data_IF_281858329643
#
_entry.id   IF_281858329643
#
_cell.length_a   1.000
_cell.length_b   1.000
_cell.length_c   1.000
_cell.angle_alpha   90.00
_cell.angle_beta   90.00
_cell.angle_gamma   90.00
#
_symmetry.space_group_name_H-M   'P 1'
#
loop_
_entity.id
_entity.type
_entity.pdbx_description
1 polymer ?
#
# COMPACT_ATOMS: atom_id res chain seq x y z
N UNK A 1 -26.19 -7.16 -3.64
CA UNK A 1 -26.03 -5.92 -4.10
C UNK A 1 -24.73 -5.94 -5.37
N UNK A 2 -24.05 -5.96 -6.15
CA UNK A 2 -23.59 -5.73 -7.30
C UNK A 2 -22.22 -5.68 -6.80
N UNK A 3 -21.68 -6.50 -6.62
CA UNK A 3 -20.04 -6.59 -6.64
C UNK A 3 -19.72 -5.02 -7.58
N UNK A 4 -18.51 -4.05 -7.06
CA UNK A 4 -18.32 -3.03 -7.36
C UNK A 4 -16.88 -3.18 -7.71
N UNK A 5 -16.87 -3.21 -9.40
CA UNK A 5 -16.40 -4.05 -10.39
C UNK A 5 -14.86 -3.30 -9.73
N UNK A 6 -13.70 -3.09 -9.14
CA UNK A 6 -12.55 -2.36 -9.24
C UNK A 6 -11.41 -2.69 -9.83
N UNK A 7 -11.57 -3.12 -10.90
CA UNK A 7 -10.61 -3.11 -12.19
C UNK A 7 -9.71 -4.11 -11.62
N UNK A 8 -9.38 -4.70 -10.24
CA UNK A 8 -8.35 -5.21 -10.13
C UNK A 8 -9.00 -6.92 -9.06
N UNK A 9 -8.20 -7.26 -9.21
CA UNK A 9 -8.11 -8.69 -8.39
C UNK A 9 -7.23 -9.39 -7.42
N UNK A 10 -7.03 -9.87 -6.35
CA UNK A 10 -6.09 -10.66 -5.85
C UNK A 10 -6.18 -12.20 -6.62
N UNK A 11 -4.91 -12.37 -6.53
CA UNK A 11 -4.49 -13.89 -7.76
C UNK A 11 -4.28 -15.16 -6.50
N UNK A 12 -3.75 -14.37 -5.40
CA UNK A 12 -3.09 -15.31 -4.36
C UNK A 12 -3.53 -15.20 -2.91
N UNK A 13 -3.12 -15.57 -2.29
CA UNK A 13 -3.81 -15.19 -0.50
C UNK A 13 -2.55 -16.16 0.26
N UNK A 14 -1.72 -15.78 0.61
CA UNK A 14 -0.51 -16.68 1.36
C UNK A 14 -0.65 -16.98 2.87
N UNK A 15 -0.20 -17.55 3.95
CA UNK A 15 0.07 -17.57 4.87
C UNK A 15 0.90 -17.84 4.87
N UNK A 16 2.50 -17.23 5.51
CA UNK A 16 3.98 -17.18 5.02
C UNK A 16 4.74 -17.74 6.20
N UNK A 17 4.32 -17.71 7.17
CA UNK A 17 4.25 -18.08 8.54
C UNK A 17 3.57 -17.36 9.12
N UNK A 18 2.66 -17.85 10.45
CA UNK A 18 2.03 -17.62 11.60
C UNK A 18 1.11 -15.97 11.66
N UNK A 19 2.75 -15.30 11.08
CA UNK A 19 2.78 -13.67 12.08
C UNK A 19 2.74 -12.96 10.49
N UNK A 20 3.33 -13.77 9.24
CA UNK A 20 3.69 -13.42 7.73
C UNK A 20 3.04 -13.62 6.20
N UNK A 21 2.34 -12.54 6.31
CA UNK A 21 1.02 -12.59 5.19
C UNK A 21 1.96 -12.38 3.54
N UNK A 22 0.98 -12.74 2.50
CA UNK A 22 1.69 -12.44 1.07
C UNK A 22 0.58 -12.69 0.11
N UNK A 23 -0.31 -11.27 -0.05
CA UNK A 23 -1.15 -11.07 -1.18
C UNK A 23 -0.42 -10.73 -2.26
N UNK A 24 -1.03 -11.09 -3.65
CA UNK A 24 -0.40 -10.94 -4.98
C UNK A 24 -2.11 -10.26 -5.57
N UNK A 25 -1.87 -9.47 -6.12
CA UNK A 25 -2.67 -8.12 -6.47
C UNK A 25 -2.62 -8.23 -8.28
N UNK A 26 -3.81 -8.40 -9.02
CA UNK A 26 -3.21 -7.60 -10.35
C UNK A 26 -4.36 -7.11 -10.98
N UNK A 27 -3.85 -5.93 -11.42
CA UNK A 27 -5.14 -5.24 -12.13
C UNK A 27 -5.48 -5.86 -13.53
N UNK A 28 -7.18 -5.98 -13.80
CA UNK A 28 -7.53 -6.77 -14.91
C UNK A 28 -7.64 -5.63 -15.75
N UNK A 29 -7.93 -4.34 -15.45
CA UNK A 29 -8.27 -3.33 -16.33
C UNK A 29 -7.74 -1.79 -15.55
N UNK A 30 -6.74 -1.57 -16.43
CA UNK A 30 -5.97 0.12 -15.63
C UNK A 30 -6.38 0.98 -15.43
N UNK A 31 -7.62 1.58 -16.85
CA UNK A 31 -8.23 2.53 -16.41
C UNK A 31 -9.31 2.55 -14.90
N UNK A 32 -10.38 1.35 -15.11
CA UNK A 32 -10.74 0.72 -13.96
C UNK A 32 -10.16 0.90 -12.43
N UNK A 33 -9.06 0.28 -12.45
CA UNK A 33 -8.25 0.42 -11.66
C UNK A 33 -7.68 1.79 -10.83
N UNK A 34 -7.47 2.24 -11.98
CA UNK A 34 -7.42 4.09 -11.36
C UNK A 34 -8.34 4.83 -10.90
N UNK A 35 -9.50 4.27 -11.68
CA UNK A 35 -10.29 5.28 -11.03
C UNK A 35 -11.30 4.64 -9.71
N UNK A 36 -11.35 3.38 -9.64
CA UNK A 36 -11.38 2.63 -8.13
C UNK A 36 -10.77 3.41 -7.18
N UNK A 37 -9.74 3.15 -7.70
CA UNK A 37 -8.29 4.31 -6.46
C UNK A 37 -8.38 5.51 -6.50
N UNK A 38 -8.85 6.45 -7.35
CA UNK A 38 -9.27 7.67 -6.78
C UNK A 38 -10.59 8.05 -6.07
N UNK A 39 -11.81 7.23 -6.78
CA UNK A 39 -12.80 7.22 -6.17
C UNK A 39 -13.00 6.52 -4.20
N UNK A 40 -11.58 5.93 -4.04
CA UNK A 40 -11.29 5.40 -2.78
C UNK A 40 -10.47 6.44 -1.59
N UNK A 41 -9.41 6.95 -2.82
CA UNK A 41 -9.06 7.89 -1.95
C UNK A 41 -9.94 9.75 -1.79
N UNK A 42 -10.50 9.12 -2.55
CA UNK A 42 -11.57 10.38 -2.62
C UNK A 42 -13.12 10.73 -1.33
N UNK A 43 -12.99 9.31 -0.56
CA UNK A 43 -13.51 9.10 0.59
C UNK A 43 -12.83 10.05 1.81
N UNK A 44 -14.05 10.75 2.34
CA UNK A 44 -13.61 11.51 2.94
C UNK A 44 -14.65 11.12 4.96
N UNK A 45 -15.35 10.36 4.78
CA UNK A 45 -15.59 9.83 5.77
C UNK A 45 -15.20 9.48 6.92
N UNK A 46 -13.63 9.43 6.91
CA UNK A 46 -13.09 9.61 8.29
C UNK A 46 -12.72 10.83 8.81
N UNK A 47 -13.06 11.77 7.88
CA UNK A 47 -12.81 13.46 8.44
C UNK A 47 -14.22 13.60 9.28
N UNK A 48 -15.24 12.70 8.76
CA UNK A 48 -16.47 13.59 9.94
C UNK A 48 -16.42 12.45 11.31
N UNK A 49 -15.66 11.64 11.32
CA UNK A 49 -15.69 11.03 12.79
C UNK A 49 -15.00 11.99 13.74
N UNK A 50 -14.72 13.09 13.39
CA UNK A 50 -14.24 13.72 14.93
C UNK A 50 -15.35 14.89 14.75
N UNK A 51 -15.40 14.97 16.09
CA UNK A 51 -16.65 15.80 16.62
C UNK A 51 -16.84 17.41 16.23
N UNK A 52 -16.27 17.66 15.40
CA UNK A 52 -15.91 18.85 14.67
C UNK A 52 -14.85 19.63 15.26
N UNK A 53 -14.61 21.05 15.26
CA UNK A 53 -13.97 22.05 15.82
C UNK A 53 -12.42 21.66 14.77
N UNK A 54 -11.15 22.61 14.79
CA UNK A 54 -10.06 22.52 14.33
C UNK A 54 -9.82 21.47 13.79
N UNK A 55 -9.62 20.20 14.42
CA UNK A 55 -9.72 19.31 13.67
C UNK A 55 -9.64 19.04 12.50
N UNK A 56 -11.38 18.79 12.40
CA UNK A 56 -12.46 18.65 11.37
C UNK A 56 -11.97 19.03 10.36
N UNK A 57 -11.49 20.86 10.52
CA UNK A 57 -11.62 21.86 9.61
C UNK A 57 -9.99 21.27 8.90
N UNK A 58 -8.88 21.42 9.86
CA UNK A 58 -7.56 21.68 9.08
C UNK A 58 -7.31 20.11 8.71
N UNK A 59 -7.65 18.88 8.71
CA UNK A 59 -7.72 17.61 7.93
C UNK A 59 -8.79 17.77 6.76
N UNK A 60 -9.66 18.79 6.95
CA UNK A 60 -10.86 18.77 5.54
C UNK A 60 -9.52 20.07 4.18
N UNK A 61 -9.17 20.60 5.15
CA UNK A 61 -8.21 21.78 3.92
C UNK A 61 -6.89 20.69 3.44
N UNK A 62 -6.48 20.07 4.08
CA UNK A 62 -5.26 18.84 3.91
C UNK A 62 -6.06 17.83 2.95
N UNK A 63 -6.92 17.08 3.17
CA UNK A 63 -7.97 16.62 2.33
C UNK A 63 -7.53 16.83 0.47
N UNK A 64 -8.52 18.20 0.41
CA UNK A 64 -8.92 18.63 -0.39
C UNK A 64 -7.26 19.12 -1.43
N UNK A 65 -6.33 20.10 -0.51
CA UNK A 65 -5.22 19.74 -1.46
C UNK A 65 -4.80 18.45 -2.22
N UNK A 66 -4.40 17.51 -1.32
CA UNK A 66 -4.13 16.25 -1.31
C UNK A 66 -4.67 15.63 -2.69
N UNK A 67 -6.11 15.52 -1.98
CA UNK A 67 -6.71 14.92 -3.30
C UNK A 67 -6.58 15.87 -4.79
N UNK A 68 -6.68 17.17 -5.06
CA UNK A 68 -6.40 17.85 -6.02
C UNK A 68 -5.08 17.67 -6.59
N UNK A 69 -4.03 17.41 -6.29
CA UNK A 69 -2.68 17.46 -6.40
C UNK A 69 -2.51 15.53 -7.20
N UNK A 70 -3.09 14.55 -6.29
CA UNK A 70 -3.08 13.35 -6.59
C UNK A 70 -3.56 12.89 -7.71
N UNK A 71 -5.04 13.49 -7.80
CA UNK A 71 -5.73 13.40 -9.18
C UNK A 71 -5.44 13.77 -10.50
N UNK A 72 -4.51 15.28 -10.33
CA UNK A 72 -3.98 15.82 -11.16
C UNK A 72 -3.01 14.59 -11.99
N UNK A 73 -2.15 14.53 -10.98
CA UNK A 73 -1.16 13.61 -11.22
C UNK A 73 -1.64 11.87 -12.39
N UNK A 74 -2.85 11.72 -11.82
CA UNK A 74 -3.18 10.44 -11.92
C UNK A 74 -3.89 10.74 -13.72
N UNK A 75 -4.53 11.36 -13.48
CA UNK A 75 -5.84 11.55 -14.63
C UNK A 75 -5.07 12.19 -16.00
N UNK A 76 -4.36 13.79 -15.57
CA UNK A 76 -3.95 14.56 -16.40
C UNK A 76 -3.14 14.05 -17.95
N UNK A 77 -2.19 12.64 -17.27
CA UNK A 77 -1.83 11.65 -18.37
C UNK A 77 -1.90 10.80 -19.57
N UNK A 78 -2.54 11.40 -20.63
CA UNK A 78 -3.52 11.16 -22.00
C UNK A 78 -2.57 9.46 -22.13
N UNK A 79 -1.23 8.97 -21.78
CA UNK A 79 -0.56 7.86 -21.79
C UNK A 79 -1.09 6.63 -21.08
N UNK A 80 -1.53 5.54 -21.37
CA UNK A 80 -2.07 4.81 -20.04
C UNK A 80 -1.07 4.29 -19.43
N UNK A 81 0.43 4.73 -18.87
CA UNK A 81 1.40 4.56 -18.50
C UNK A 81 1.47 5.66 -17.15
N UNK A 82 1.53 4.85 -15.98
CA UNK A 82 1.95 4.66 -14.83
C UNK A 82 2.68 5.62 -14.80
N UNK A 83 3.15 7.02 -14.40
CA UNK A 83 4.55 7.22 -13.54
C UNK A 83 5.12 7.02 -12.48
N UNK A 84 6.06 6.86 -12.09
CA UNK A 84 6.38 6.71 -10.75
C UNK A 84 6.02 6.89 -9.61
N UNK A 85 5.91 8.10 -9.67
CA UNK A 85 4.65 8.82 -8.30
C UNK A 85 3.67 8.27 -8.71
N UNK A 86 2.76 8.38 -9.43
CA UNK A 86 1.53 8.07 -9.59
C UNK A 86 1.22 6.76 -9.33
N UNK A 87 2.33 5.91 -9.31
CA UNK A 87 2.52 4.27 -9.40
C UNK A 87 2.55 3.60 -7.93
N UNK A 88 3.64 4.56 -7.14
CA UNK A 88 3.20 4.52 -5.30
C UNK A 88 2.46 4.63 -4.85
N UNK A 89 1.60 5.69 -5.14
CA UNK A 89 -0.27 6.06 -4.82
C UNK A 89 -0.57 5.00 -5.11
N UNK A 90 -1.10 4.23 -6.28
CA UNK A 90 -1.92 3.21 -7.05
C UNK A 90 -1.59 1.60 -5.98
N UNK A 91 -0.32 1.46 -5.68
CA UNK A 91 0.20 0.48 -5.20
C UNK A 91 -0.30 1.04 -3.80
N UNK A 92 0.24 1.38 -3.16
CA UNK A 92 -0.42 1.70 -1.42
C UNK A 92 -1.68 1.65 -1.55
N UNK A 93 -2.51 2.65 -1.88
CA UNK A 93 -4.31 2.66 -1.89
C UNK A 93 -4.54 1.06 -2.31
N UNK A 94 -3.98 0.04 -3.16
CA UNK A 94 -4.22 -1.07 -3.05
C UNK A 94 -4.16 -1.67 -2.03
N UNK A 95 -2.67 -1.15 -1.80
CA UNK A 95 -2.55 -2.64 -0.67
C UNK A 95 -3.16 -2.54 0.62
N UNK A 96 -3.37 -0.52 1.07
CA UNK A 96 -4.33 -0.63 2.06
C UNK A 96 -5.55 -1.44 2.09
N UNK A 97 -6.30 -0.68 0.72
CA UNK A 97 -7.90 -1.35 0.42
C UNK A 97 -7.92 -3.54 0.48
N UNK A 98 -7.12 -3.81 0.38
CA UNK A 98 -7.13 -5.54 0.03
C UNK A 98 -6.51 -5.78 1.78
N UNK A 99 -6.08 -4.98 2.64
CA UNK A 99 -5.59 -5.33 4.03
C UNK A 99 -7.05 -5.13 4.73
N UNK A 100 -7.48 -3.80 4.38
CA UNK A 100 -8.80 -3.50 5.57
C UNK A 100 -10.07 -4.76 4.81
N UNK A 101 -10.26 -4.80 3.74
CA UNK A 101 -11.16 -6.25 3.27
C UNK A 101 -10.84 -7.15 3.40
N UNK A 102 -9.61 -7.80 3.19
CA UNK A 102 -8.94 -9.19 3.46
C UNK A 102 -8.87 -9.98 5.00
N UNK A 103 -8.38 -8.91 5.81
CA UNK A 103 -8.15 -9.13 7.03
C UNK A 103 -9.15 -8.14 8.16
N UNK A 104 -10.25 -7.57 7.55
CA UNK A 104 -11.07 -6.30 8.55
C UNK A 104 -10.00 -5.92 9.65
N UNK A 105 -8.83 -5.35 8.85
CA UNK A 105 -8.20 -3.96 9.55
C UNK A 105 -8.92 -2.86 9.45
N UNK A 106 -7.68 -1.86 11.17
CA UNK A 106 -8.53 -0.55 10.82
C UNK A 106 -8.41 -0.21 9.45
N UNK A 107 -8.87 0.53 8.66
CA UNK A 107 -9.46 1.64 7.82
C UNK A 107 -8.34 3.11 8.41
N UNK A 108 -7.11 3.49 7.89
CA UNK A 108 -7.25 4.62 7.84
C UNK A 108 -6.49 5.08 6.72
N UNK A 109 -6.77 6.38 6.72
CA UNK A 109 -6.61 6.88 5.05
C UNK A 109 -4.82 7.03 5.00
N UNK A 110 -4.88 7.49 3.48
CA UNK A 110 -3.41 7.15 3.00
C UNK A 110 -2.45 8.39 3.79
N UNK A 111 -1.06 8.09 4.22
CA UNK A 111 -0.25 9.11 5.07
C UNK A 111 -0.49 10.42 4.11
N UNK A 112 -0.01 10.86 3.08
CA UNK A 112 -0.20 11.77 2.36
C UNK A 112 -1.58 12.84 2.58
N UNK A 113 -2.97 12.14 2.89
CA UNK A 113 -4.21 12.70 3.16
C UNK A 113 -4.13 13.11 4.80
N UNK A 114 -3.01 13.05 5.72
CA UNK A 114 -3.12 12.97 7.15
C UNK A 114 -2.23 14.41 7.39
N UNK A 115 -1.08 13.70 7.06
CA UNK A 115 0.40 14.70 7.53
C UNK A 115 0.20 15.87 6.58
N UNK A 116 1.07 16.30 7.46
CA UNK A 116 1.08 17.98 6.61
C UNK A 116 2.50 17.48 5.84
N UNK A 117 2.16 18.35 4.66
CA UNK A 117 2.93 17.90 3.29
C UNK A 117 4.11 19.49 3.30
N UNK A 118 5.13 18.72 4.24
CA UNK A 118 6.50 19.40 4.24
C UNK A 118 7.29 18.43 2.87
N UNK A 119 7.83 19.45 2.00
CA UNK A 119 9.16 18.87 1.06
C UNK A 119 10.44 17.92 2.21
N UNK A 120 10.61 16.76 2.02
CA UNK A 120 11.29 16.64 2.68
C UNK A 120 10.90 16.17 4.29
N UNK A 121 9.77 15.78 4.63
CA UNK A 121 9.14 15.36 5.78
C UNK A 121 8.87 13.50 5.41
N UNK A 122 10.19 12.62 5.08
CA UNK A 122 9.64 10.98 4.71
C UNK A 122 8.98 10.35 6.15
N UNK A 123 7.59 9.88 5.98
CA UNK A 123 7.36 9.16 6.65
C UNK A 123 7.23 8.04 5.60
N UNK A 124 6.01 6.90 6.80
CA UNK A 124 5.46 6.04 5.82
C UNK A 124 3.98 6.21 5.00
N UNK A 125 3.66 5.54 3.94
CA UNK A 125 2.64 6.02 2.81
C UNK A 125 1.43 6.16 3.38
N UNK A 126 1.29 4.39 4.26
CA UNK A 126 -0.35 4.18 5.18
C UNK A 126 0.22 3.48 5.94
N UNK A 127 -0.97 3.04 6.65
CA UNK A 127 -1.34 2.36 8.18
C UNK A 127 -2.26 1.81 7.82
N UNK A 128 -2.16 0.76 9.38
CA UNK A 128 -3.43 0.00 9.37
C UNK A 128 -2.99 -0.05 11.28
N UNK A 129 -4.19 -1.14 11.52
CA UNK A 129 -4.42 -1.69 13.18
C UNK A 129 -4.71 -3.14 12.59
N UNK A 130 -4.15 -4.04 13.18
CA UNK A 130 -4.69 -5.40 13.38
C UNK A 130 -5.72 -5.13 14.43
N UNK A 131 -6.68 -6.69 14.56
CA UNK A 131 -7.70 -6.92 15.66
C UNK A 131 -7.04 -7.52 17.11
N UNK A 132 -5.64 -7.30 17.14
CA UNK A 132 -4.90 -7.13 18.53
C UNK A 132 -4.21 -5.70 19.02
N UNK A 133 -4.65 -5.05 18.17
CA UNK A 133 -4.58 -3.32 17.99
C UNK A 133 -3.14 -3.45 18.01
N UNK A 134 -2.32 -3.74 17.25
CA UNK A 134 -0.87 -3.42 17.01
C UNK A 134 -1.35 -2.76 15.78
N UNK A 135 -0.42 -1.52 15.26
CA UNK A 135 -0.07 -0.79 14.40
C UNK A 135 0.53 -0.93 13.63
N UNK A 136 0.49 -1.06 11.95
CA UNK A 136 1.40 -1.95 11.35
C UNK A 136 1.83 -0.46 10.56
N UNK A 137 2.55 -0.09 10.28
CA UNK A 137 3.37 1.11 9.20
C UNK A 137 3.81 0.34 7.92
N UNK A 138 2.89 0.92 6.74
CA UNK A 138 3.31 0.91 5.20
C UNK A 138 4.17 1.45 4.47
N UNK A 139 4.96 0.72 3.38
CA UNK A 139 5.50 1.47 2.62
C UNK A 139 5.32 1.11 1.21
N UNK A 140 5.25 1.84 0.41
CA UNK A 140 5.00 1.12 -1.35
C UNK A 140 6.21 1.64 -1.95
N UNK A 141 6.44 0.62 -3.04
CA UNK A 141 7.83 1.34 -3.73
C UNK A 141 7.49 0.47 -5.47
N UNK A 142 7.61 1.27 -6.28
CA UNK A 142 7.51 1.00 -7.64
C UNK A 142 9.16 1.11 -8.54
N UNK A 143 8.89 -0.23 -8.95
CA UNK A 143 10.06 0.35 -10.02
C UNK A 143 9.88 -0.66 -11.12
N UNK A 144 10.33 0.21 -12.50
CA UNK A 144 9.61 -0.13 -13.51
C UNK A 144 10.08 -1.34 -14.65
N UNK A 145 11.61 -1.65 -13.82
CA UNK A 145 12.12 -2.89 -14.51
C UNK A 145 12.12 -4.60 -13.76
N UNK A 146 12.06 -3.76 -12.35
CA UNK A 146 12.27 -5.36 -11.93
C UNK A 146 11.02 -5.56 -10.56
N UNK A 147 11.29 -6.43 -9.56
CA UNK A 147 10.61 -6.92 -8.55
C UNK A 147 11.07 -5.73 -7.36
N UNK A 148 10.37 -4.28 -6.94
CA UNK A 148 10.54 -3.70 -6.11
C UNK A 148 10.45 -3.79 -4.30
N UNK A 149 10.14 -5.41 -3.83
CA UNK A 149 10.27 -5.75 -2.71
C UNK A 149 11.62 -5.45 -1.61
N UNK A 150 12.69 -5.29 -2.69
CA UNK A 150 14.05 -5.33 -1.92
C UNK A 150 13.90 -4.11 -1.66
N UNK A 151 13.69 -3.14 -2.37
CA UNK A 151 13.59 -1.54 -1.77
C UNK A 151 12.75 -1.27 -1.16
N UNK A 152 11.32 -1.13 -0.95
CA UNK A 152 10.29 -1.34 -0.03
C UNK A 152 10.60 -2.08 1.58
N UNK A 153 11.04 -2.82 1.68
CA UNK A 153 11.64 -3.46 2.83
C UNK A 153 13.20 -2.84 3.39
N UNK A 154 13.70 -2.40 2.55
CA UNK A 154 14.59 -1.61 2.66
C UNK A 154 14.71 -0.35 3.15
N UNK A 155 13.65 0.19 2.61
CA UNK A 155 12.94 2.16 3.43
C UNK A 155 12.46 1.51 4.87
N UNK A 156 11.80 0.95 4.81
CA UNK A 156 11.19 0.54 5.74
C UNK A 156 11.77 0.03 7.38
N UNK A 157 13.25 -0.48 7.01
CA UNK A 157 14.05 -0.52 7.82
C UNK A 157 14.57 0.62 7.99
N UNK A 158 15.22 1.62 7.12
CA UNK A 158 15.75 2.83 7.14
C UNK A 158 14.87 3.96 8.41
N UNK A 159 13.54 3.77 7.95
CA UNK A 159 12.24 4.44 8.42
C UNK A 159 12.23 4.20 10.09
N UNK A 160 12.06 2.97 10.25
CA UNK A 160 12.47 2.04 11.55
C UNK A 160 13.56 2.20 12.46
N UNK A 161 14.40 2.49 11.46
CA UNK A 161 15.83 3.16 12.23
C UNK A 161 16.20 4.93 12.26
N UNK A 162 15.10 5.19 11.55
CA UNK A 162 15.30 7.08 11.88
C UNK A 162 14.35 7.36 12.64
N UNK A 163 13.12 5.89 13.44
CA UNK A 163 11.95 6.36 14.37
C UNK A 163 11.27 7.34 13.70
N UNK A 164 10.75 6.99 12.32
CA UNK A 164 9.86 7.52 11.26
C UNK A 164 8.26 6.77 12.31
N UNK A 165 8.49 5.57 12.47
CA UNK A 165 7.35 5.22 13.21
C UNK A 165 6.87 5.77 14.55
N UNK A 166 7.67 6.48 14.95
CA UNK A 166 7.25 7.27 16.50
C UNK A 166 6.86 8.43 16.23
N UNK A 167 7.61 9.21 15.23
CA UNK A 167 7.30 10.37 14.47
C UNK A 167 6.07 10.53 14.04
N UNK A 168 5.28 9.25 13.49
CA UNK A 168 4.17 9.36 12.34
C UNK A 168 3.20 9.37 13.53
N UNK A 169 3.44 9.04 15.00
CA UNK A 169 1.99 8.42 15.63
C UNK A 169 1.46 9.71 15.75
N UNK A 170 2.42 10.88 15.91
CA UNK A 170 1.41 12.32 15.76
C UNK A 170 0.63 12.14 15.05
N UNK A 171 0.59 11.88 14.02
CA UNK A 171 -0.40 12.03 12.52
C UNK A 171 -1.34 10.90 12.83
N UNK A 172 -1.24 10.06 13.04
CA UNK A 172 -2.29 8.83 13.35
C UNK A 172 -2.97 9.22 14.41
N UNK A 173 -2.54 9.11 15.76
CA UNK A 173 -2.91 9.19 17.08
C UNK A 173 -4.57 9.54 17.00
N UNK A 174 -5.07 10.32 16.20
CA UNK A 174 -6.78 10.30 16.33
C UNK A 174 -7.41 9.41 15.80
N UNK A 175 -6.57 8.37 14.89
CA UNK A 175 -7.02 7.43 14.32
C UNK A 175 -7.16 6.03 14.79
N UNK A 176 -6.21 6.00 15.76
CA UNK A 176 -5.90 4.64 16.47
C UNK A 176 -6.29 5.08 17.79
N UNK A 177 -6.56 3.78 19.05
CA UNK A 177 -6.72 4.16 20.50
C UNK A 177 -4.98 4.43 21.00
N UNK A 178 -5.44 5.11 21.69
CA UNK A 178 -4.10 5.68 22.40
C UNK A 178 -3.41 4.26 22.96
N UNK A 179 -4.01 3.58 23.51
CA UNK A 179 -3.16 2.37 23.91
C UNK A 179 -2.57 1.76 22.95
N UNK A 180 -2.97 1.29 21.52
CA UNK A 180 -1.98 0.82 20.50
C UNK A 180 -0.76 1.80 20.01
N UNK A 181 -1.00 3.14 20.26
CA UNK A 181 0.27 4.34 20.27
C UNK A 181 1.40 3.98 20.88
N UNK A 182 1.01 3.64 22.22
CA UNK A 182 1.75 3.37 23.61
C UNK A 182 2.84 1.84 23.39
N UNK A 183 1.82 1.28 22.29
CA UNK A 183 2.34 0.04 22.19
C UNK A 183 3.34 -0.17 21.03
N UNK A 184 3.63 0.99 20.35
CA UNK A 184 4.28 1.46 19.46
C UNK A 184 5.36 2.01 19.86
N UNK A 185 5.56 2.34 20.93
CA UNK A 185 6.27 2.90 21.57
C UNK A 185 7.76 1.79 22.48
N UNK A 186 6.61 0.63 23.02
CA UNK A 186 7.06 -0.41 23.38
C UNK A 186 7.79 -1.26 22.57
N UNK A 187 7.62 -1.10 20.98
CA UNK A 187 8.32 -1.81 20.15
C UNK A 187 7.00 -2.66 19.20
N UNK A 188 5.97 -3.10 20.05
CA UNK A 188 5.10 -3.92 19.28
C UNK A 188 4.34 -3.26 18.80
N UNK A 189 4.71 -3.36 17.22
CA UNK A 189 4.11 -2.82 15.69
C UNK A 189 4.46 -3.99 14.93
N UNK A 190 3.77 -3.99 13.68
CA UNK A 190 4.01 -4.53 12.71
C UNK A 190 4.11 -3.31 11.26
N UNK A 191 4.70 -4.02 9.82
CA UNK A 191 4.91 -3.99 8.61
C UNK A 191 4.55 -4.26 7.70
N UNK A 192 4.10 -3.03 6.98
CA UNK A 192 3.24 -3.94 5.33
C UNK A 192 4.41 -2.85 4.46
N UNK A 193 5.42 -4.09 3.47
CA UNK A 193 5.46 -3.97 2.27
C UNK A 193 4.75 -3.84 0.79
N UNK A 194 4.78 -3.26 0.57
CA UNK A 194 4.27 -3.06 -0.95
C UNK A 194 4.88 -2.73 -2.00
N UNK A 195 4.64 -3.63 -2.60
CA UNK A 195 5.91 -3.21 -3.84
C UNK A 195 4.83 -3.70 -5.47
N UNK A 196 5.57 -3.08 -6.43
CA UNK A 196 5.16 -3.25 -7.86
C UNK A 196 6.12 -4.88 -8.10
N UNK A 197 5.35 -5.87 -8.75
CA UNK A 197 6.18 -7.12 -9.11
C UNK A 197 5.96 -7.25 -10.36
N UNK A 198 6.17 -8.50 -11.05
CA UNK A 198 6.90 -8.71 -12.29
C UNK A 198 6.18 -10.48 -12.53
N UNK A 199 5.93 -10.62 -13.50
CA UNK A 199 6.05 -11.95 -13.93
C UNK A 199 6.25 -13.26 -13.22
N UNK A 200 7.43 -12.70 -12.36
CA UNK A 200 8.18 -14.00 -11.40
C UNK A 200 6.86 -14.80 -10.59
N UNK A 201 6.95 -16.38 -10.84
CA UNK A 201 5.99 -17.14 -9.99
C UNK A 201 6.10 -17.02 -8.68
N UNK A 202 5.56 -16.83 -7.81
CA UNK A 202 4.88 -16.41 -6.22
C UNK A 202 5.61 -17.00 -5.62
N UNK A 203 5.97 -18.47 -5.71
CA UNK A 203 6.83 -19.00 -5.26
C UNK A 203 8.40 -18.74 -4.94
N UNK A 204 9.32 -18.49 -6.40
CA UNK A 204 10.56 -17.91 -6.67
C UNK A 204 10.28 -16.18 -5.72
N UNK A 205 9.36 -15.25 -6.03
CA UNK A 205 9.22 -14.54 -5.22
C UNK A 205 9.73 -14.49 -3.59
N UNK A 206 8.79 -14.87 -3.16
CA UNK A 206 9.00 -15.84 -1.77
C UNK A 206 10.02 -15.98 -1.25
N UNK A 207 10.67 -17.09 -2.28
CA UNK A 207 11.84 -17.58 -2.06
C UNK A 207 12.82 -16.41 -1.73
N UNK A 208 13.07 -15.70 -2.86
CA UNK A 208 13.98 -14.08 -3.01
C UNK A 208 13.90 -13.55 -1.87
N UNK A 209 12.48 -12.63 -1.35
CA UNK A 209 11.62 -12.15 -0.19
C UNK A 209 12.44 -13.02 0.56
N UNK A 210 12.53 -13.71 1.39
CA UNK A 210 13.08 -14.71 2.43
C UNK A 210 14.53 -14.70 2.66
N UNK A 211 15.41 -14.27 1.61
CA UNK A 211 16.47 -14.19 1.31
C UNK A 211 16.84 -12.70 1.98
N UNK A 212 16.60 -11.92 1.48
CA UNK A 212 16.85 -10.72 1.93
C UNK A 212 17.11 -10.23 3.12
N UNK A 213 17.93 -9.64 3.39
CA UNK A 213 18.09 -9.09 5.63
C UNK A 213 17.40 -8.39 6.01
N UNK A 214 16.59 -7.36 5.01
CA UNK A 214 15.64 -6.65 6.00
C UNK A 214 14.41 -7.39 5.62
N UNK A 215 14.23 -8.69 5.10
CA UNK A 215 13.31 -9.31 5.66
C UNK A 215 13.29 -9.67 6.50
N UNK A 216 14.54 -10.68 6.77
CA UNK A 216 14.76 -11.24 8.32
C UNK A 216 14.75 -10.03 9.58
N UNK A 217 15.28 -9.08 9.21
CA UNK A 217 14.77 -7.94 10.42
C UNK A 217 13.11 -8.04 10.73
N UNK A 218 12.93 -7.30 9.49
CA UNK A 218 11.21 -7.13 9.43
C UNK A 218 10.11 -8.39 10.07
N UNK A 219 10.93 -9.70 9.84
CA UNK A 219 10.08 -10.72 10.34
C UNK A 219 10.02 -10.95 11.82
N UNK A 220 10.99 -10.59 12.49
CA UNK A 220 10.94 -10.56 13.93
C UNK A 220 9.72 -9.86 14.61
N UNK A 221 9.10 -8.56 14.00
CA UNK A 221 8.22 -7.74 14.57
C UNK A 221 7.07 -8.79 14.50
N UNK A 222 5.78 -8.21 15.23
CA UNK A 222 4.82 -8.55 15.91
C UNK A 222 3.88 -8.60 14.42
N UNK A 223 4.06 -8.02 13.02
CA UNK A 223 3.34 -8.64 11.79
C UNK A 223 3.95 -8.28 10.78
N UNK A 224 4.13 -8.66 10.22
CA UNK A 224 4.49 -8.86 8.45
C UNK A 224 3.83 -8.50 7.64
N UNK A 225 3.37 -7.80 6.90
CA UNK A 225 2.47 -7.95 5.48
C UNK A 225 3.31 -7.52 4.05
N UNK A 226 3.27 -8.78 3.07
CA UNK A 226 3.99 -8.29 1.99
C UNK A 226 2.54 -8.28 0.49
N UNK A 227 2.59 -7.36 0.19
CA UNK A 227 1.42 -7.16 -1.19
C UNK A 227 2.10 -6.67 -2.42
N UNK A 228 2.16 -8.15 -2.98
CA UNK A 228 2.85 -7.68 -4.38
C UNK A 228 1.87 -7.36 -5.81
N UNK A 229 1.71 -5.98 -6.15
CA UNK A 229 1.28 -5.50 -7.47
C UNK A 229 1.41 -5.96 -8.58
N UNK A 230 0.99 -6.51 -9.63
CA UNK A 230 1.58 -6.59 -10.98
C UNK A 230 1.85 -5.85 -12.12
N UNK A 231 2.08 -4.53 -12.15
CA UNK A 231 1.99 -3.74 -12.72
C UNK A 231 3.22 -4.04 -14.24
N UNK A 232 2.38 -4.38 -15.45
CA UNK A 232 3.09 -4.67 -16.42
C UNK A 232 2.68 -3.86 -17.26
N UNK A 233 3.80 -3.62 -18.36
CA UNK A 233 3.59 -2.81 -19.37
C UNK A 233 2.65 -3.52 -20.26
N UNK A 234 2.23 -2.45 -21.19
CA UNK A 234 1.36 -3.12 -22.36
C UNK A 234 1.88 -4.11 -22.99
N UNK A 235 3.19 -3.73 -23.68
CA UNK A 235 3.47 -4.86 -24.58
C UNK A 235 4.17 -5.69 -23.85
N UNK A 236 4.03 -6.21 -22.69
CA UNK A 236 3.95 -7.36 -21.91
C UNK A 236 2.99 -8.35 -21.40
N UNK A 237 1.61 -8.35 -21.73
CA UNK A 237 0.44 -8.53 -22.58
C UNK A 237 0.41 -9.28 -23.58
N UNK A 238 1.11 -8.36 -24.80
CA UNK A 238 0.49 -9.18 -25.78
C UNK A 238 1.49 -10.45 -26.24
N UNK A 239 3.01 -9.99 -26.01
CA UNK A 239 3.88 -11.01 -25.87
C UNK A 239 3.16 -12.17 -24.85
N UNK A 240 2.82 -12.15 -23.67
CA UNK A 240 2.22 -13.21 -22.96
C UNK A 240 0.93 -14.20 -23.96
N UNK A 241 -0.05 -12.77 -24.48
CA UNK A 241 -1.29 -13.80 -25.40
C UNK A 241 -0.65 -14.21 -26.52
N UNK A 242 -0.06 -13.77 -27.35
CA UNK A 242 1.17 -14.69 -28.60
C UNK A 242 2.25 -15.73 -28.19
N UNK A 243 2.29 -16.13 -26.76
CA UNK A 243 3.15 -17.23 -26.42
C UNK A 243 1.79 -18.73 -25.81
N UNK A 244 1.09 -18.04 -25.39
CA UNK A 244 -0.05 -18.76 -25.34
C UNK A 244 -1.00 -19.15 -25.80
N UNK A 245 -1.41 -18.75 -27.29
CA UNK A 245 -1.81 -18.88 -28.20
C UNK A 245 -1.34 -19.75 -28.96
N UNK A 246 0.47 -19.91 -29.20
CA UNK A 246 0.93 -20.93 -29.70
C UNK A 246 1.31 -21.78 -28.98
N UNK A 247 0.90 -22.04 -27.94
CA UNK A 247 0.94 -23.04 -26.50
C UNK A 247 -0.16 -24.33 -26.69
N UNK A 248 -1.12 -23.33 -27.30
CA UNK A 248 -2.77 -24.14 -27.90
C UNK A 248 -2.75 -24.70 -29.07
N UNK A 249 -2.16 -24.53 -29.93
CA UNK A 249 -1.25 -24.87 -31.18
C UNK A 249 -0.97 -26.51 -31.65
N UNK A 250 -0.55 -26.74 -30.72
CA UNK A 250 0.54 -27.61 -30.62
C UNK A 250 0.08 -28.96 -29.25
#
# INVERSE_FOLDING_TARGET
MAEVECGYKIIESLEVEPHIRFFRIRPTDIKLTLRSVLESLSKNSWIMKFDGGFLKDTFSVRFQSTIDHISSNIIHKEDDSLTSDSAEYVISEIARSTIVEQLDYLDIPLGELIKEQKSGNPGFDFYSMNKSNIILFGEAKYVAAQNAYGKALEQICRFKKDKKDISDLHDIQNLCPEASCNEVCKGNKGFIAAFSSKTTATKILIHNIKKNVNYKELSSHKELILVAVDICKKNDNEKLNIQNNKRREH
#
